data_IF_998209288852
#
_entry.id   IF_998209288852
#
_cell.length_a   1.000
_cell.length_b   1.000
_cell.length_c   1.000
_cell.angle_alpha   90.00
_cell.angle_beta   90.00
_cell.angle_gamma   90.00
#
_symmetry.space_group_name_H-M   'P 1'
#
loop_
_entity.id
_entity.type
_entity.pdbx_description
1 polymer ?
#
# COMPACT_ATOMS: atom_id res chain seq x y z
N UNK A 1 -3.12 -10.83 44.72
CA UNK A 1 -3.95 -12.06 43.75
C UNK A 1 -4.37 -12.23 42.86
N UNK A 2 -3.85 -13.13 42.16
CA UNK A 2 -3.71 -13.16 40.81
C UNK A 2 -5.57 -13.38 40.37
N UNK A 3 -5.91 -12.72 39.33
CA UNK A 3 -7.13 -12.28 38.65
C UNK A 3 -7.37 -13.64 37.94
N UNK A 4 -8.70 -13.84 37.87
CA UNK A 4 -9.20 -15.20 36.87
C UNK A 4 -10.35 -13.91 35.80
N UNK A 5 -10.60 -14.12 34.72
CA UNK A 5 -11.35 -13.68 34.20
C UNK A 5 -12.74 -14.83 33.58
N UNK A 6 -13.47 -14.08 33.43
CA UNK A 6 -14.58 -15.20 32.74
C UNK A 6 -14.84 -14.63 31.36
N UNK A 7 -15.22 -15.83 30.54
CA UNK A 7 -15.70 -15.68 29.07
C UNK A 7 -17.05 -15.54 29.29
N UNK A 8 -17.67 -14.50 28.66
CA UNK A 8 -19.41 -14.31 28.35
C UNK A 8 -19.46 -13.16 27.30
N UNK A 9 -20.78 -13.54 26.54
CA UNK A 9 -20.56 -12.48 24.98
C UNK A 9 -19.65 -11.92 24.44
N UNK A 10 -18.61 -13.37 24.34
CA UNK A 10 -17.64 -12.48 23.25
C UNK A 10 -16.61 -11.88 24.07
N UNK A 11 -16.39 -11.59 25.01
CA UNK A 11 -15.50 -11.21 25.49
C UNK A 11 -14.94 -11.70 27.29
N UNK A 12 -14.02 -11.51 27.74
CA UNK A 12 -13.19 -11.81 29.03
C UNK A 12 -13.51 -10.62 30.04
N UNK A 13 -14.39 -11.22 31.04
CA UNK A 13 -14.72 -10.26 31.91
C UNK A 13 -13.93 -10.45 33.48
N UNK A 14 -12.69 -9.07 33.96
CA UNK A 14 -12.21 -9.57 35.09
C UNK A 14 -12.61 -8.75 36.12
N UNK A 15 -12.95 -8.83 37.67
CA UNK A 15 -13.58 -8.33 38.49
C UNK A 15 -11.91 -7.70 39.34
N UNK A 16 -12.59 -7.72 40.26
CA UNK A 16 -11.76 -7.59 41.49
C UNK A 16 -10.98 -5.79 41.56
N UNK A 17 -9.54 -5.80 41.45
CA UNK A 17 -8.89 -4.95 41.16
C UNK A 17 -8.29 -4.48 39.97
N UNK A 18 -8.78 -4.88 38.78
CA UNK A 18 -8.49 -5.32 37.17
C UNK A 18 -8.95 -4.00 36.70
N UNK A 19 -9.67 -2.98 36.92
CA UNK A 19 -9.29 -1.58 36.39
C UNK A 19 -8.06 -0.95 36.74
N UNK A 20 -8.09 -1.18 37.75
CA UNK A 20 -6.70 -0.07 37.68
C UNK A 20 -5.51 -0.91 37.67
N UNK A 21 -5.49 -2.33 37.95
CA UNK A 21 -4.16 -3.28 37.61
C UNK A 21 -4.29 -3.38 36.06
N UNK A 22 -5.07 -2.95 34.86
CA UNK A 22 -4.76 -3.39 33.52
C UNK A 22 -5.26 -2.23 32.86
N UNK A 23 -6.61 -1.80 32.96
CA UNK A 23 -7.30 -0.32 32.17
C UNK A 23 -6.51 0.92 32.61
N UNK A 24 -6.80 1.34 34.05
CA UNK A 24 -5.72 2.72 34.05
C UNK A 24 -4.52 2.78 34.46
N UNK A 25 -4.01 1.99 34.42
CA UNK A 25 -2.38 1.14 34.50
C UNK A 25 -1.81 1.05 32.42
N UNK A 26 -2.35 0.80 31.99
CA UNK A 26 -2.22 -0.38 30.64
C UNK A 26 -2.92 0.00 29.50
N UNK A 27 -4.23 0.47 29.84
CA UNK A 27 -4.74 0.39 28.34
C UNK A 27 -5.33 -0.93 27.78
N UNK A 28 -6.08 -1.65 28.97
CA UNK A 28 -6.18 -3.04 28.69
C UNK A 28 -8.09 -2.72 28.68
N UNK A 29 -8.67 -3.42 27.91
CA UNK A 29 -10.12 -3.48 27.71
C UNK A 29 -11.29 -2.53 27.74
N UNK A 30 -12.33 -2.39 28.34
CA UNK A 30 -13.05 -1.34 28.42
C UNK A 30 -13.51 -1.53 29.69
N UNK A 31 -14.02 0.02 30.66
CA UNK A 31 -14.47 -0.36 31.91
C UNK A 31 -15.80 -0.84 31.88
N UNK A 32 -16.04 -1.49 33.07
CA UNK A 32 -17.72 -1.91 33.46
C UNK A 32 -17.62 -0.88 34.45
N UNK A 33 -18.86 -1.72 35.43
CA UNK A 33 -19.70 -1.52 36.50
C UNK A 33 -18.79 -1.76 37.51
N UNK A 34 -17.66 -0.61 38.26
CA UNK A 34 -16.83 -0.67 39.69
C UNK A 34 -15.78 -0.90 38.67
N UNK A 35 -15.12 -1.96 39.27
CA UNK A 35 -13.45 -2.26 39.54
C UNK A 35 -13.27 -3.18 38.46
N UNK A 36 -14.60 -3.80 37.64
CA UNK A 36 -14.72 -4.79 36.40
C UNK A 36 -14.51 -4.00 35.20
N UNK A 37 -13.27 -4.78 34.31
CA UNK A 37 -13.09 -4.55 32.81
C UNK A 37 -13.77 -5.78 32.05
N UNK A 38 -14.21 -5.62 30.72
CA UNK A 38 -13.98 -6.22 29.71
C UNK A 38 -13.13 -5.92 29.01
N UNK A 39 -12.39 -7.33 28.67
CA UNK A 39 -11.16 -7.92 27.69
C UNK A 39 -11.91 -8.34 26.03
N UNK A 40 -10.82 -7.98 25.60
CA UNK A 40 -10.95 -8.86 24.29
C UNK A 40 -10.04 -10.20 24.24
N UNK A 41 -10.75 -11.05 23.43
CA UNK A 41 -10.09 -12.44 23.73
C UNK A 41 -8.25 -12.21 23.66
N UNK A 42 -7.96 -11.42 22.42
CA UNK A 42 -6.54 -11.05 22.39
C UNK A 42 -6.19 -10.65 23.71
N UNK A 43 -6.49 -9.78 23.78
CA UNK A 43 -6.30 -8.56 25.58
C UNK A 43 -5.51 -9.72 26.70
N UNK A 44 -6.66 -10.53 26.90
CA UNK A 44 -6.69 -11.70 27.53
C UNK A 44 -5.52 -12.83 27.67
N UNK A 45 -5.84 -12.94 26.20
CA UNK A 45 -4.29 -13.55 26.07
C UNK A 45 -3.24 -13.16 26.18
N UNK A 46 -2.78 -12.18 25.47
CA UNK A 46 -1.70 -11.50 26.10
C UNK A 46 -1.72 -11.35 27.23
N UNK A 47 -2.44 -10.61 28.51
CA UNK A 47 -2.41 -10.84 29.65
C UNK A 47 -1.67 -12.02 30.41
N UNK A 48 -2.51 -13.32 29.90
CA UNK A 48 -2.09 -14.99 30.49
C UNK A 48 -0.71 -15.09 29.87
N UNK A 49 -0.35 -14.48 28.66
CA UNK A 49 1.09 -15.25 28.20
C UNK A 49 2.14 -14.47 28.87
N UNK A 50 2.13 -13.03 29.38
CA UNK A 50 2.77 -12.27 30.58
C UNK A 50 2.51 -12.78 32.21
N UNK A 51 1.75 -13.60 32.36
CA UNK A 51 1.29 -14.18 33.80
C UNK A 51 0.42 -13.54 34.43
N UNK A 52 -0.34 -12.11 34.05
CA UNK A 52 -0.21 -10.89 34.93
C UNK A 52 -2.25 -11.38 34.86
N UNK A 53 -2.84 -12.25 34.15
CA UNK A 53 -3.92 -12.67 34.25
C UNK A 53 -3.41 -14.65 34.97
N UNK A 54 -4.49 -15.36 35.36
CA UNK A 54 -4.20 -16.48 36.21
C UNK A 54 -4.81 -17.76 34.76
N UNK A 55 -5.86 -16.96 34.24
CA UNK A 55 -6.26 -18.13 33.82
C UNK A 55 -7.77 -17.35 33.08
N UNK A 56 -8.35 -17.79 32.44
CA UNK A 56 -10.21 -17.31 31.59
C UNK A 56 -11.31 -18.25 31.62
N UNK A 57 -12.08 -18.27 32.11
CA UNK A 57 -12.98 -19.54 33.02
C UNK A 57 -14.22 -19.49 31.67
N UNK A 58 -14.29 -20.41 30.93
CA UNK A 58 -15.49 -20.42 30.06
C UNK A 58 -16.21 -21.96 30.47
N UNK A 59 -17.55 -21.67 30.82
CA UNK A 59 -18.11 -22.68 31.72
C UNK A 59 -17.24 -23.12 32.94
N UNK A 60 -17.30 -24.48 32.75
CA UNK A 60 -16.70 -25.53 33.66
C UNK A 60 -14.91 -25.53 33.47
N UNK A 61 -15.01 -25.05 32.29
CA UNK A 61 -13.37 -25.46 31.90
C UNK A 61 -12.59 -23.96 32.35
N UNK A 62 -11.35 -23.82 32.15
CA UNK A 62 -10.29 -23.12 33.09
C UNK A 62 -9.29 -23.41 31.76
N UNK A 63 -8.78 -22.29 31.22
CA UNK A 63 -8.08 -21.91 30.31
C UNK A 63 -7.08 -21.13 30.83
N UNK A 64 -5.31 -21.58 30.35
CA UNK A 64 -4.14 -21.03 30.63
C UNK A 64 -4.21 -20.39 28.93
N UNK A 65 -2.93 -19.74 28.69
CA UNK A 65 -2.38 -19.26 27.37
C UNK A 65 -2.79 -20.48 26.69
N UNK A 66 -1.91 -21.20 26.39
CA UNK A 66 -2.42 -22.32 25.70
C UNK A 66 -3.33 -22.91 25.26
N UNK A 67 -4.11 -23.47 26.32
CA UNK A 67 -5.19 -23.31 25.69
C UNK A 67 -6.48 -22.59 25.21
N UNK A 68 -6.26 -21.40 25.55
CA UNK A 68 -7.04 -20.39 25.07
C UNK A 68 -6.86 -20.31 24.04
N UNK A 69 -5.34 -20.35 23.07
CA UNK A 69 -4.81 -19.99 21.72
C UNK A 69 -5.32 -20.75 20.70
N UNK A 70 -5.37 -22.22 21.14
CA UNK A 70 -5.74 -23.73 20.72
C UNK A 70 -7.26 -23.59 20.36
N UNK A 71 -7.95 -22.57 21.10
CA UNK A 71 -9.45 -22.43 20.90
C UNK A 71 -9.81 -21.68 19.67
N UNK A 72 -8.47 -20.39 19.09
CA UNK A 72 -8.84 -19.27 18.19
C UNK A 72 -10.26 -18.91 18.37
N UNK A 73 -10.07 -18.00 19.46
CA UNK A 73 -11.34 -17.48 19.70
C UNK A 73 -11.53 -15.99 18.44
N UNK A 74 -12.15 -16.47 18.00
CA UNK A 74 -12.54 -15.95 16.64
C UNK A 74 -11.45 -16.00 15.17
N UNK A 75 -11.76 -15.58 13.74
CA UNK A 75 -10.89 -15.31 13.02
C UNK A 75 -9.12 -15.02 13.11
N UNK A 76 -8.72 -15.92 12.73
CA UNK A 76 -7.34 -15.76 12.44
C UNK A 76 -6.40 -15.34 13.96
N UNK A 77 -7.06 -15.99 14.71
CA UNK A 77 -6.91 -15.67 16.72
C UNK A 77 -5.60 -15.10 16.64
N UNK A 78 -4.93 -16.44 16.07
CA UNK A 78 -2.92 -16.79 16.18
C UNK A 78 -2.44 -15.78 15.76
N UNK A 79 -2.58 -15.29 14.21
CA UNK A 79 -2.01 -13.76 13.59
C UNK A 79 -2.04 -12.49 14.49
N UNK A 80 -3.54 -12.22 14.78
CA UNK A 80 -4.08 -11.24 15.60
C UNK A 80 -3.12 -11.42 16.83
N UNK A 81 -2.74 -12.14 17.75
CA UNK A 81 -2.34 -11.96 18.74
C UNK A 81 -0.59 -12.00 18.58
N UNK A 82 -0.04 -12.65 17.36
CA UNK A 82 1.02 -12.23 17.45
C UNK A 82 1.65 -10.58 17.13
N UNK A 83 0.60 -10.09 16.63
CA UNK A 83 0.79 -8.60 16.12
C UNK A 83 0.44 -8.16 17.57
N UNK A 84 -0.62 -8.20 17.99
CA UNK A 84 -1.02 -7.37 19.23
C UNK A 84 0.13 -8.01 20.42
N UNK A 85 1.06 -9.08 20.59
CA UNK A 85 2.63 -9.34 21.54
C UNK A 85 3.37 -8.29 21.16
N UNK A 86 3.81 -8.16 19.56
CA UNK A 86 4.99 -7.50 19.40
C UNK A 86 4.56 -5.62 19.57
N UNK A 87 3.34 -5.40 19.33
CA UNK A 87 3.36 -4.00 19.50
C UNK A 87 3.31 -3.46 20.72
N UNK A 88 2.95 -4.03 21.56
CA UNK A 88 2.82 -4.30 23.46
C UNK A 88 4.45 -4.29 23.74
N UNK A 89 4.85 -5.43 23.05
CA UNK A 89 6.46 -5.84 23.68
C UNK A 89 7.28 -4.11 23.18
N UNK A 90 7.03 -3.43 21.82
CA UNK A 90 7.25 -2.28 21.41
C UNK A 90 6.91 -1.04 22.32
N UNK A 91 6.03 -1.04 23.29
CA UNK A 91 5.41 -0.13 24.03
C UNK A 91 4.57 0.85 23.31
N UNK A 92 3.94 0.19 22.57
CA UNK A 92 2.69 0.16 22.02
C UNK A 92 1.42 0.32 23.44
N UNK A 93 0.48 1.15 23.21
CA UNK A 93 -1.09 0.58 23.90
C UNK A 93 -1.90 0.58 22.52
N UNK A 94 -2.68 -0.62 22.34
CA UNK A 94 -3.82 -0.94 21.26
C UNK A 94 -5.10 -1.40 22.15
N UNK A 95 -6.27 -1.13 21.32
CA UNK A 95 -7.33 -1.99 21.78
C UNK A 95 -7.86 -2.57 20.14
N UNK A 96 -8.85 -3.12 20.46
CA UNK A 96 -9.66 -3.41 19.20
C UNK A 96 -10.47 -2.20 18.83
N UNK A 97 -10.28 -2.18 17.24
CA UNK A 97 -10.84 -0.74 16.40
C UNK A 97 -12.76 -1.11 16.76
N UNK A 98 -13.09 -1.30 17.74
CA UNK A 98 -14.75 -1.26 17.74
C UNK A 98 -15.27 -0.84 18.97
N UNK A 99 -16.17 -0.44 19.24
CA UNK A 99 -17.54 0.12 20.25
C UNK A 99 -17.63 -1.03 20.79
N UNK A 100 -17.06 -1.53 22.68
CA UNK A 100 -17.17 0.22 23.21
C UNK A 100 -15.72 0.46 23.47
N UNK A 101 -14.97 -0.55 22.97
CA UNK A 101 -13.40 0.23 23.10
C UNK A 101 -12.79 1.62 22.55
N UNK A 102 -13.81 2.24 21.53
CA UNK A 102 -13.19 3.05 20.38
C UNK A 102 -14.54 3.69 20.62
N UNK A 103 -14.58 5.23 20.42
CA UNK A 103 -16.16 5.73 20.00
C UNK A 103 -15.36 6.15 18.76
N UNK A 104 -16.24 6.02 17.51
CA UNK A 104 -16.21 6.26 16.11
C UNK A 104 -14.92 5.38 15.94
N UNK A 105 -14.92 3.61 16.13
CA UNK A 105 -13.46 3.29 15.66
C UNK A 105 -13.42 3.20 14.13
N UNK A 106 -12.22 2.93 13.84
CA UNK A 106 -11.91 2.85 12.00
C UNK A 106 -12.03 1.88 11.78
N UNK A 107 -12.52 1.41 10.15
CA UNK A 107 -12.91 0.04 10.21
C UNK A 107 -11.72 -0.93 9.79
N UNK A 108 -10.83 -1.31 11.11
CA UNK A 108 -9.82 -2.20 11.34
C UNK A 108 -9.84 -2.99 12.40
N UNK A 109 -8.43 -3.87 12.61
CA UNK A 109 -8.94 -5.06 13.45
C UNK A 109 -8.23 -4.42 15.08
N UNK A 110 -7.54 -3.04 14.52
CA UNK A 110 -7.18 -2.65 16.12
C UNK A 110 -6.67 -0.64 15.76
N UNK A 111 -7.11 -0.59 16.90
CA UNK A 111 -6.27 1.19 17.16
C UNK A 111 -5.59 0.79 18.02
N UNK A 112 -4.16 1.45 17.18
CA UNK A 112 -2.13 1.66 18.03
C UNK A 112 -2.68 3.00 18.03
N UNK A 113 -2.49 3.28 19.51
CA UNK A 113 -2.22 4.61 19.90
C UNK A 113 -0.86 4.89 20.14
N UNK A 114 -0.35 6.42 19.77
CA UNK A 114 0.82 6.75 19.76
C UNK A 114 1.40 6.56 21.23
N UNK A 115 2.72 6.39 21.50
CA UNK A 115 3.60 6.07 22.20
C UNK A 115 3.62 6.70 23.43
N UNK A 116 3.34 6.50 24.58
CA UNK A 116 2.90 7.80 25.15
C UNK A 116 0.95 7.69 25.56
N UNK A 117 0.67 7.86 24.79
CA UNK A 117 -0.72 7.64 24.91
C UNK A 117 -1.54 6.26 24.67
N UNK A 118 -2.53 6.62 25.43
CA UNK A 118 -3.55 5.51 25.42
C UNK A 118 -5.23 5.51 24.71
N UNK A 119 -6.14 4.83 25.25
CA UNK A 119 -7.61 4.62 24.76
C UNK A 119 -8.15 5.88 24.86
N UNK A 120 -8.07 6.54 25.88
CA UNK A 120 -8.74 7.87 26.64
C UNK A 120 -8.67 8.98 25.66
N UNK A 121 -7.21 8.87 25.12
CA UNK A 121 -6.70 10.61 24.80
C UNK A 121 -7.63 10.75 23.10
N UNK A 122 -7.98 9.68 22.42
CA UNK A 122 -8.54 9.72 21.40
C UNK A 122 -7.46 9.97 19.85
N UNK A 123 -6.50 9.76 20.22
CA UNK A 123 -6.07 10.37 19.06
C UNK A 123 -5.27 8.53 18.53
N UNK A 124 -5.57 8.29 17.47
CA UNK A 124 -4.70 6.73 16.83
C UNK A 124 -3.77 7.38 15.71
N UNK A 125 -2.33 6.56 16.26
CA UNK A 125 -1.77 6.62 15.49
C UNK A 125 -1.50 5.91 13.95
N UNK A 126 -2.03 4.31 13.75
CA UNK A 126 -2.14 3.29 13.28
C UNK A 126 -3.76 3.08 13.24
N UNK A 127 -4.08 2.79 12.43
CA UNK A 127 -5.36 2.11 11.85
C UNK A 127 -5.37 0.87 11.68
N UNK A 128 -4.78 -0.57 12.35
CA UNK A 128 -4.17 -1.22 11.97
C UNK A 128 -4.98 -2.48 11.31
N UNK A 129 -4.90 -2.86 10.15
CA UNK A 129 -5.50 -4.33 9.60
C UNK A 129 -4.32 -5.62 9.43
N UNK A 130 -5.03 -6.97 10.65
CA UNK A 130 -3.99 -7.93 10.22
C UNK A 130 -4.50 -9.01 9.25
N UNK A 131 -3.27 -9.28 8.76
CA UNK A 131 -3.05 -10.43 7.34
C UNK A 131 -2.39 -11.15 7.96
N UNK A 132 -2.79 -12.73 7.87
CA UNK A 132 -1.80 -13.82 7.21
C UNK A 132 -1.18 -13.63 5.82
N UNK A 133 0.20 -14.22 5.49
CA UNK A 133 0.62 -14.19 4.20
C UNK A 133 0.00 -15.02 2.94
N UNK A 134 -1.03 -15.76 3.46
CA UNK A 134 -1.93 -16.08 2.27
C UNK A 134 -3.27 -15.57 2.45
N UNK A 135 -3.52 -14.26 2.65
CA UNK A 135 -4.60 -14.06 2.63
C UNK A 135 -4.66 -12.46 1.55
N UNK A 136 -5.71 -13.12 0.76
CA UNK A 136 -5.09 -11.90 -0.14
C UNK A 136 -6.57 -10.77 -0.15
N UNK A 137 -5.77 -9.94 -0.28
CA UNK A 137 -6.13 -8.24 -0.51
C UNK A 137 -6.80 -7.94 -1.48
N UNK A 138 -8.02 -7.41 -1.49
CA UNK A 138 -8.75 -6.51 -2.76
C UNK A 138 -8.32 -5.33 -2.55
N UNK A 139 -7.70 -5.05 -4.01
CA UNK A 139 -7.47 -3.52 -4.46
C UNK A 139 -8.46 -2.85 -4.03
N UNK A 140 -10.05 -3.22 -4.43
CA UNK A 140 -11.06 -2.40 -4.27
C UNK A 140 -11.28 -2.03 -2.70
N UNK A 141 -10.59 -2.87 -1.52
CA UNK A 141 -10.94 -2.78 -0.38
C UNK A 141 -10.10 -2.52 0.41
N UNK A 142 -8.80 -1.88 -0.18
CA UNK A 142 -7.87 -0.96 0.36
C UNK A 142 -7.83 0.20 0.92
N UNK A 143 -7.71 0.36 1.64
CA UNK A 143 -7.88 1.94 2.35
C UNK A 143 -6.67 2.36 3.36
N UNK A 144 -6.89 3.63 3.90
CA UNK A 144 -5.73 4.12 4.51
C UNK A 144 -5.76 3.62 6.22
N UNK A 145 -4.23 3.22 6.36
CA UNK A 145 -3.81 2.94 7.43
C UNK A 145 -2.16 1.80 7.56
N UNK A 146 -2.63 0.80 7.83
CA UNK A 146 -1.55 -0.04 8.39
C UNK A 146 -1.78 -1.56 8.22
N UNK A 147 -0.99 -2.12 7.29
CA UNK A 147 -1.41 -3.50 7.04
C UNK A 147 0.24 -4.34 8.12
N UNK A 148 -0.51 -5.24 8.66
CA UNK A 148 0.71 -6.01 9.60
C UNK A 148 0.55 -7.37 8.83
N UNK A 149 1.29 -7.71 8.26
CA UNK A 149 1.56 -9.30 7.60
C UNK A 149 2.26 -9.96 8.27
N UNK A 150 1.89 -11.24 8.88
CA UNK A 150 2.22 -12.16 9.32
C UNK A 150 3.07 -13.20 8.41
N UNK A 151 4.02 -13.90 8.54
CA UNK A 151 4.79 -14.92 7.77
C UNK A 151 4.55 -16.57 7.85
N UNK A 152 4.41 -17.18 7.57
CA UNK A 152 4.89 -18.93 8.19
C UNK A 152 5.42 -19.03 8.94
N UNK A 153 6.67 -18.02 9.46
CA UNK A 153 7.64 -18.27 10.24
C UNK A 153 7.22 -17.03 11.81
N UNK A 154 6.42 -16.54 11.54
CA UNK A 154 6.09 -15.57 12.54
C UNK A 154 6.39 -14.59 12.66
N UNK A 155 7.23 -13.94 11.63
CA UNK A 155 7.71 -12.97 10.94
C UNK A 155 6.93 -12.05 10.94
N UNK A 156 6.69 -10.81 11.44
CA UNK A 156 5.84 -9.32 11.18
C UNK A 156 6.60 -8.37 10.55
N UNK A 157 5.88 -7.79 9.50
CA UNK A 157 6.40 -6.99 8.42
C UNK A 157 4.89 -6.10 8.51
N UNK A 158 5.17 -4.63 9.01
CA UNK A 158 4.03 -3.48 8.52
C UNK A 158 4.53 -2.85 7.50
N UNK A 159 3.41 -2.33 6.62
CA UNK A 159 3.28 -2.05 5.58
C UNK A 159 2.25 -0.41 6.24
N UNK A 160 2.97 1.18 5.66
CA UNK A 160 1.44 1.61 5.57
C UNK A 160 1.42 1.82 4.06
N UNK A 161 -0.42 2.16 4.23
CA UNK A 161 -1.26 2.21 3.16
C UNK A 161 -1.81 3.40 3.07
N UNK A 162 -1.73 4.71 2.06
CA UNK A 162 -2.02 5.55 2.04
C UNK A 162 -2.80 5.81 0.63
N UNK A 163 -3.64 6.45 0.31
CA UNK A 163 -4.08 7.09 -1.13
C UNK A 163 -2.79 8.36 -1.39
N UNK A 164 -2.75 8.38 -2.64
CA UNK A 164 -1.46 9.10 -3.20
C UNK A 164 -1.40 9.67 -4.26
N UNK A 165 -2.51 11.26 -4.89
CA UNK A 165 -2.52 11.78 -6.02
C UNK A 165 -1.38 11.70 -6.52
N UNK A 166 -0.89 10.86 -7.45
CA UNK A 166 0.83 11.80 -7.88
C UNK A 166 0.34 13.07 -8.69
N UNK A 167 1.16 13.92 -8.44
CA UNK A 167 1.41 15.54 -9.21
C UNK A 167 2.74 15.84 -9.68
N UNK A 168 2.87 16.80 -10.41
CA UNK A 168 4.25 16.91 -10.99
C UNK A 168 4.51 18.37 -11.39
N UNK A 169 5.35 19.01 -12.15
CA UNK A 169 5.52 20.22 -12.71
C UNK A 169 6.20 20.16 -13.98
N UNK A 170 6.21 19.54 -14.40
CA UNK A 170 7.32 19.20 -16.01
C UNK A 170 6.46 19.44 -17.30
N UNK A 171 5.77 20.59 -17.26
CA UNK A 171 4.90 20.73 -18.47
C UNK A 171 4.93 21.70 -18.90
N UNK A 172 5.37 20.89 -20.40
CA UNK A 172 6.04 21.25 -21.74
C UNK A 172 5.17 21.41 -22.82
N UNK A 173 5.31 22.67 -23.74
CA UNK A 173 4.28 21.71 -25.49
C UNK A 173 5.19 20.84 -26.09
N UNK A 174 4.26 20.21 -27.00
CA UNK A 174 4.82 19.02 -27.86
C UNK A 174 4.60 19.90 -29.18
N UNK A 175 6.00 19.78 -29.63
CA UNK A 175 6.02 19.64 -31.61
C UNK A 175 4.37 19.09 -32.41
N UNK A 176 4.51 19.99 -33.67
CA UNK A 176 3.43 19.43 -34.59
C UNK A 176 3.76 18.12 -35.55
N UNK A 177 3.32 17.28 -35.61
CA UNK A 177 3.80 16.64 -37.18
C UNK A 177 4.46 15.87 -37.33
N UNK A 178 5.31 15.60 -35.98
CA UNK A 178 7.22 15.14 -36.64
C UNK A 178 6.88 13.83 -37.51
N UNK A 179 7.54 14.18 -38.09
CA UNK A 179 7.78 12.63 -38.88
C UNK A 179 8.23 10.89 -38.58
N UNK A 180 7.34 10.13 -38.54
CA UNK A 180 7.60 9.06 -37.65
C UNK A 180 7.28 7.44 -38.49
N UNK A 181 7.59 6.61 -38.10
CA UNK A 181 7.69 5.33 -38.69
C UNK A 181 7.11 4.31 -37.46
N UNK A 182 5.98 3.41 -38.24
CA UNK A 182 5.50 2.14 -37.11
C UNK A 182 6.18 1.24 -37.02
N UNK A 183 7.14 0.66 -36.37
CA UNK A 183 7.69 -0.37 -36.79
C UNK A 183 7.10 -1.82 -35.62
N UNK A 184 7.71 -2.99 -35.72
CA UNK A 184 7.06 -4.09 -35.11
C UNK A 184 6.69 -3.41 -33.86
N UNK A 185 7.53 -3.25 -32.70
CA UNK A 185 6.69 -2.82 -31.52
C UNK A 185 7.29 -1.94 -30.78
N UNK A 186 7.92 -0.91 -31.72
CA UNK A 186 8.27 0.73 -31.39
C UNK A 186 7.90 1.25 -32.44
N UNK A 187 8.29 3.23 -32.18
CA UNK A 187 7.89 3.62 -33.09
C UNK A 187 9.26 4.90 -33.42
N UNK A 188 9.66 4.78 -34.81
CA UNK A 188 10.90 6.05 -34.71
C UNK A 188 10.25 7.22 -35.26
N UNK A 189 11.04 7.90 -34.58
CA UNK A 189 10.55 9.41 -34.85
C UNK A 189 11.97 10.18 -36.08
N UNK A 190 11.83 10.93 -36.99
CA UNK A 190 13.68 11.54 -37.37
C UNK A 190 12.78 12.99 -37.41
N UNK A 191 14.21 13.13 -37.29
CA UNK A 191 14.62 14.67 -37.08
C UNK A 191 13.78 15.30 -35.91
N UNK A 192 13.24 15.11 -34.85
CA UNK A 192 12.47 15.24 -33.96
C UNK A 192 13.00 17.04 -33.59
N UNK A 193 12.19 18.39 -33.10
CA UNK A 193 12.72 18.89 -32.54
C UNK A 193 13.73 18.51 -30.98
N UNK A 194 14.70 19.24 -30.60
CA UNK A 194 15.47 18.81 -29.86
C UNK A 194 14.89 18.71 -27.98
N UNK A 195 13.91 19.54 -28.29
CA UNK A 195 13.07 19.86 -26.89
C UNK A 195 11.70 18.73 -26.59
N UNK A 196 12.23 18.09 -27.87
CA UNK A 196 10.89 16.68 -27.54
C UNK A 196 11.60 16.01 -26.86
N UNK A 197 13.37 16.07 -26.37
CA UNK A 197 13.53 14.72 -25.97
C UNK A 197 14.04 15.64 -24.33
N UNK A 198 14.79 17.09 -25.00
CA UNK A 198 15.69 17.42 -23.84
C UNK A 198 14.95 17.80 -22.58
N UNK A 199 13.36 18.36 -22.94
CA UNK A 199 12.39 19.16 -22.01
C UNK A 199 11.38 18.25 -21.54
N UNK A 200 10.76 17.49 -22.49
CA UNK A 200 9.69 16.60 -21.92
C UNK A 200 10.07 15.11 -22.10
N UNK A 201 11.28 14.15 -22.10
CA UNK A 201 11.66 13.32 -21.88
C UNK A 201 10.64 12.33 -22.80
N UNK A 202 10.38 12.56 -24.09
CA UNK A 202 9.66 11.22 -24.98
C UNK A 202 11.08 10.67 -25.81
N UNK A 203 11.05 9.43 -25.63
CA UNK A 203 11.70 8.45 -26.24
C UNK A 203 12.99 8.39 -25.57
N UNK A 204 13.82 8.06 -26.89
CA UNK A 204 15.33 8.12 -26.71
C UNK A 204 16.00 7.85 -27.65
N UNK A 205 16.87 8.47 -27.57
CA UNK A 205 18.09 9.07 -29.27
C UNK A 205 18.89 7.31 -29.41
N UNK A 206 18.71 7.28 -30.50
CA UNK A 206 19.11 6.00 -31.35
C UNK A 206 20.81 6.52 -31.15
N UNK A 207 21.66 6.02 -30.62
CA UNK A 207 23.23 5.95 -30.56
C UNK A 207 24.02 6.06 -31.97
N UNK A 208 24.73 6.68 -31.95
CA UNK A 208 25.72 6.56 -33.68
C UNK A 208 25.35 8.00 -34.69
N UNK A 209 24.24 8.86 -34.41
CA UNK A 209 23.61 10.18 -35.32
C UNK A 209 24.46 11.54 -34.32
N UNK A 210 24.54 12.38 -35.53
CA UNK A 210 24.88 13.55 -34.52
C UNK A 210 23.70 13.85 -33.72
N UNK A 211 24.25 14.55 -32.50
CA UNK A 211 23.21 15.65 -31.51
C UNK A 211 22.29 16.51 -32.50
N UNK A 212 22.85 16.82 -33.62
CA UNK A 212 21.99 18.26 -34.23
C UNK A 212 20.97 17.73 -34.94
N UNK A 213 20.57 16.25 -35.29
CA UNK A 213 19.52 15.50 -35.92
C UNK A 213 19.42 14.32 -35.47
N UNK A 214 18.57 14.16 -34.06
CA UNK A 214 18.35 13.35 -33.52
C UNK A 214 17.45 12.45 -33.69
N UNK A 215 17.62 10.98 -33.60
CA UNK A 215 16.46 10.42 -33.94
C UNK A 215 15.84 9.65 -32.89
N UNK A 216 14.73 9.63 -32.74
CA UNK A 216 14.02 9.10 -31.37
C UNK A 216 13.47 7.83 -31.42
N UNK A 217 13.59 6.73 -30.80
CA UNK A 217 12.74 5.22 -30.30
C UNK A 217 12.13 6.03 -29.44
N UNK A 218 10.94 5.93 -29.68
CA UNK A 218 9.29 6.07 -29.00
C UNK A 218 8.73 4.32 -28.39
N UNK A 219 8.18 4.22 -27.64
CA UNK A 219 7.58 3.40 -27.01
C UNK A 219 6.18 3.16 -27.60
N UNK A 220 5.37 2.37 -27.79
CA UNK A 220 4.13 2.25 -28.53
C UNK A 220 3.22 2.85 -27.24
N UNK A 221 3.37 2.99 -26.29
CA UNK A 221 2.70 3.93 -25.27
C UNK A 221 2.81 5.72 -25.27
N UNK A 222 4.24 6.09 -25.42
CA UNK A 222 4.97 7.67 -25.78
C UNK A 222 4.33 7.47 -27.15
N UNK A 223 4.57 6.75 -28.67
CA UNK A 223 3.76 7.39 -29.35
C UNK A 223 2.05 7.40 -29.88
N UNK A 224 1.49 6.15 -28.48
CA UNK A 224 0.00 6.48 -29.11
C UNK A 224 -0.20 8.08 -28.49
N UNK A 225 0.33 8.17 -27.13
CA UNK A 225 0.01 9.45 -26.48
C UNK A 225 0.38 10.95 -27.63
N UNK A 226 1.79 10.58 -28.21
CA UNK A 226 2.07 11.92 -28.75
C UNK A 226 1.04 12.07 -30.06
N UNK A 227 0.49 10.73 -31.05
CA UNK A 227 -0.38 10.67 -31.97
C UNK A 227 -1.34 11.13 -31.17
N UNK A 228 -1.91 11.00 -30.66
CA UNK A 228 -3.46 11.41 -30.24
C UNK A 228 -3.12 12.87 -29.88
N UNK A 229 -2.56 13.42 -29.59
CA UNK A 229 -1.89 14.99 -29.68
C UNK A 229 -1.50 15.86 -30.70
N UNK A 230 -1.71 15.22 -32.01
CA UNK A 230 -1.03 15.89 -33.35
C UNK A 230 0.54 15.87 -33.26
N UNK A 231 1.66 15.14 -32.15
CA UNK A 231 2.36 15.82 -32.38
C UNK A 231 3.53 14.64 -33.16
N UNK A 232 2.29 13.16 -33.28
CA UNK A 232 3.32 12.98 -34.54
C UNK A 232 2.44 12.63 -35.82
N UNK A 233 3.29 12.53 -36.62
CA UNK A 233 2.68 12.58 -38.24
C UNK A 233 1.93 10.93 -38.34
N UNK A 234 1.34 10.08 -37.68
CA UNK A 234 1.11 8.82 -37.01
C UNK A 234 -0.74 8.89 -37.44
N UNK A 235 -1.30 7.47 -37.50
CA UNK A 235 -2.69 7.54 -37.46
C UNK A 235 -2.94 6.84 -35.91
N UNK A 236 -3.39 7.71 -34.44
CA UNK A 236 -3.47 6.84 -33.73
C UNK A 236 -4.08 5.19 -33.55
N UNK A 237 -5.47 5.32 -33.98
CA UNK A 237 -5.63 4.00 -33.93
C UNK A 237 -4.79 3.00 -34.24
N UNK A 238 -3.92 2.65 -35.18
CA UNK A 238 -3.27 2.12 -36.17
C UNK A 238 -2.32 1.89 -35.04
N UNK A 239 -1.21 2.91 -34.33
CA UNK A 239 -0.41 2.67 -33.61
C UNK A 239 -1.08 1.92 -31.89
N UNK A 240 -2.55 1.74 -31.48
CA UNK A 240 -3.19 1.59 -30.32
C UNK A 240 -3.38 -0.10 -31.02
N UNK A 241 -3.39 -0.10 -32.02
CA UNK A 241 -3.83 -1.29 -32.67
C UNK A 241 -2.49 -2.46 -32.24
N UNK A 242 -1.79 -1.78 -32.95
CA UNK A 242 0.01 -2.10 -33.14
C UNK A 242 0.33 -2.70 -31.47
N UNK A 243 -0.14 -1.83 -30.07
CA UNK A 243 0.12 -1.75 -28.98
C UNK A 243 -0.75 -2.66 -28.38
N UNK A 244 -1.67 -3.00 -28.57
CA UNK A 244 -2.61 -4.00 -28.45
C UNK A 244 -2.52 -5.82 -29.00
N UNK A 245 -1.54 -5.80 -30.00
CA UNK A 245 -0.80 -6.81 -30.68
C UNK A 245 -0.36 -7.22 -29.80
N UNK A 246 1.05 -6.29 -29.07
CA UNK A 246 2.37 -6.20 -28.78
C UNK A 246 2.22 -6.96 -27.29
N UNK A 247 1.45 -6.27 -26.62
CA UNK A 247 1.14 -6.03 -25.02
C UNK A 247 -0.10 -6.79 -24.43
N UNK A 248 -1.38 -7.32 -25.47
CA UNK A 248 -2.68 -7.22 -25.27
C UNK A 248 -3.44 -6.68 -24.16
N UNK A 249 -4.04 -7.29 -23.41
CA UNK A 249 -5.18 -6.52 -22.56
C UNK A 249 -4.62 -5.77 -21.67
N UNK A 250 -3.30 -5.26 -21.32
CA UNK A 250 -2.05 -4.86 -20.44
C UNK A 250 -2.47 -3.31 -21.28
N UNK A 251 -2.15 -3.64 -22.12
CA UNK A 251 -2.02 -2.04 -23.37
C UNK A 251 -2.65 -0.75 -22.98
N UNK A 252 -4.18 -0.97 -23.26
CA UNK A 252 -5.17 -0.03 -23.03
C UNK A 252 -4.99 0.67 -21.72
N UNK A 253 -5.10 -0.30 -20.37
CA UNK A 253 -4.32 -0.15 -19.05
C UNK A 253 -3.48 1.04 -18.63
N UNK A 254 -2.46 0.44 -19.42
CA UNK A 254 -0.71 1.02 -19.18
C UNK A 254 -1.50 2.26 -20.16
N UNK A 255 -1.79 2.64 -21.12
CA UNK A 255 -1.75 3.91 -21.86
C UNK A 255 -2.60 5.09 -21.09
N UNK A 256 -3.73 5.03 -20.63
CA UNK A 256 -4.99 5.18 -19.58
C UNK A 256 -3.73 5.96 -18.35
N UNK A 257 -3.57 4.81 -17.68
CA UNK A 257 -2.55 5.48 -16.58
C UNK A 257 -0.90 5.96 -16.98
N UNK A 258 -0.52 5.95 -17.93
CA UNK A 258 0.84 7.03 -18.86
C UNK A 258 -0.13 8.36 -19.18
N UNK A 259 -1.14 8.35 -19.62
CA UNK A 259 -1.58 9.81 -20.27
C UNK A 259 -2.35 10.14 -18.74
N UNK A 260 -3.02 9.85 -18.29
CA UNK A 260 -2.99 10.60 -16.69
C UNK A 260 -1.61 11.59 -16.12
N UNK A 261 -0.74 10.38 -16.03
CA UNK A 261 0.89 10.84 -15.37
C UNK A 261 0.75 12.42 -16.12
N UNK A 262 1.01 12.16 -17.38
CA UNK A 262 1.33 13.13 -18.27
C UNK A 262 0.71 14.34 -18.20
N UNK A 263 -0.91 14.12 -18.62
CA UNK A 263 -1.73 15.44 -18.28
C UNK A 263 -1.57 16.11 -16.59
N UNK A 264 -0.84 15.21 -15.77
CA UNK A 264 -0.50 15.94 -14.31
C UNK A 264 0.95 16.47 -14.24
N UNK A 265 1.58 16.24 -15.51
CA UNK A 265 2.38 16.89 -15.46
C UNK A 265 3.96 16.09 -14.81
N UNK A 266 3.43 15.00 -14.85
CA UNK A 266 4.78 13.93 -14.23
C UNK A 266 5.26 12.80 -15.88
N UNK A 267 6.14 12.84 -15.75
CA UNK A 267 7.30 12.26 -16.80
C UNK A 267 6.95 10.40 -16.87
N UNK A 268 6.70 9.85 -16.98
CA UNK A 268 6.67 8.29 -16.85
C UNK A 268 7.55 7.95 -17.83
N UNK A 269 8.81 7.49 -17.49
CA UNK A 269 9.09 6.12 -18.33
C UNK A 269 9.19 4.76 -17.99
N UNK A 270 9.77 4.19 -18.73
CA UNK A 270 9.94 2.31 -18.89
C UNK A 270 10.30 1.87 -17.17
N UNK A 271 9.51 1.42 -16.22
CA UNK A 271 10.05 0.81 -14.93
C UNK A 271 10.77 -0.58 -15.05
N UNK A 272 10.85 -1.19 -16.37
CA UNK A 272 11.07 -2.47 -16.44
C UNK A 272 12.40 -3.05 -15.34
N UNK A 273 13.20 -2.15 -15.76
CA UNK A 273 14.70 -2.21 -14.99
C UNK A 273 14.56 -2.54 -13.29
N UNK A 274 13.26 -2.16 -12.76
CA UNK A 274 12.71 -2.54 -11.42
C UNK A 274 11.26 -3.33 -11.60
N UNK A 275 11.47 -4.17 -12.47
CA UNK A 275 10.06 -4.65 -11.91
C UNK A 275 8.96 -4.32 -12.27
N UNK A 276 8.83 -2.81 -12.60
CA UNK A 276 7.14 -2.18 -12.70
C UNK A 276 6.76 -1.63 -13.91
N UNK A 277 6.01 -1.06 -14.22
CA UNK A 277 5.40 -0.55 -15.63
C UNK A 277 6.04 1.11 -15.78
N UNK A 278 6.06 1.47 -14.99
CA UNK A 278 6.41 3.04 -14.76
C UNK A 278 7.63 3.09 -13.31
N UNK A 279 8.59 4.64 -13.94
CA UNK A 279 9.21 5.20 -13.07
C UNK A 279 8.66 6.37 -13.39
N UNK A 280 8.56 6.77 -12.40
CA UNK A 280 8.07 9.02 -12.60
C UNK A 280 9.09 9.68 -12.16
N UNK A 281 8.59 10.55 -13.05
CA UNK A 281 9.43 11.94 -12.41
C UNK A 281 8.90 13.23 -12.63
N UNK A 282 8.32 13.40 -11.11
CA UNK A 282 7.50 14.66 -11.05
C UNK A 282 7.89 16.10 -11.65
N UNK A 283 9.45 16.32 -11.49
CA UNK A 283 9.84 17.46 -11.49
C UNK A 283 10.85 17.22 -12.82
N UNK A 284 10.38 17.95 -14.12
CA UNK A 284 11.80 17.82 -15.39
C UNK A 284 11.75 19.30 -15.42
N UNK A 285 13.46 19.71 -15.65
CA UNK A 285 13.57 20.87 -16.13
C UNK A 285 14.09 20.81 -17.67
N UNK A 286 15.34 19.59 -16.98
CA UNK A 286 16.07 19.30 -19.14
C UNK A 286 16.52 17.67 -18.09
N UNK A 287 16.75 17.17 -19.51
CA UNK A 287 17.77 16.26 -19.07
C UNK A 287 18.92 15.53 -18.38
N UNK A 288 19.51 16.75 -18.62
CA UNK A 288 20.77 16.85 -18.27
C UNK A 288 20.75 17.30 -17.12
N UNK A 289 19.80 18.04 -15.85
CA UNK A 289 19.51 18.10 -14.41
C UNK A 289 18.19 17.33 -13.99
N UNK A 290 18.03 15.76 -14.95
CA UNK A 290 17.15 15.04 -14.36
C UNK A 290 17.61 14.88 -13.12
N UNK A 291 16.50 14.85 -12.19
CA UNK A 291 16.19 13.91 -10.77
C UNK A 291 16.54 12.38 -10.76
N UNK A 292 16.21 12.16 -9.56
CA UNK A 292 16.03 10.85 -9.73
C UNK A 292 14.73 10.33 -9.32
N UNK A 293 14.18 9.68 -10.36
CA UNK A 293 12.45 8.72 -10.41
C UNK A 293 12.07 8.60 -8.65
N UNK A 294 10.92 9.45 -8.64
CA UNK A 294 10.55 9.06 -7.25
C UNK A 294 9.66 7.87 -6.86
N UNK A 295 8.75 7.60 -8.28
CA UNK A 295 8.07 6.33 -7.88
C UNK A 295 7.91 5.22 -8.77
N UNK A 296 7.52 4.24 -8.37
CA UNK A 296 7.52 2.65 -9.09
C UNK A 296 5.86 2.80 -9.13
N UNK A 297 5.52 2.61 -10.12
CA UNK A 297 3.73 2.69 -10.61
C UNK A 297 4.14 1.32 -11.53
N UNK A 298 3.09 0.04 -10.56
CA UNK A 298 2.20 -1.29 -11.33
C UNK A 298 0.97 -0.74 -11.92
N UNK A 299 0.35 -0.67 -12.73
CA UNK A 299 -0.74 -0.99 -13.26
C UNK A 299 -1.81 -2.23 -12.83
N UNK A 300 -2.76 -2.25 -12.45
CA UNK A 300 -3.63 -3.12 -12.50
C UNK A 300 -4.86 -2.96 -12.49
N UNK A 301 -6.10 -3.83 -13.16
CA UNK A 301 -7.54 -3.62 -12.82
C UNK A 301 -8.35 -3.52 -11.52
N UNK A 302 -8.88 -2.49 -11.71
CA UNK A 302 -9.58 -2.10 -10.21
C UNK A 302 -10.17 -3.36 -9.12
N UNK A 303 -10.27 -4.79 -9.84
CA UNK A 303 -10.69 -6.09 -9.59
C UNK A 303 -9.37 -6.77 -9.22
N UNK A 304 -8.29 -6.32 -9.04
CA UNK A 304 -6.86 -6.51 -8.71
C UNK A 304 -6.59 -7.35 -7.44
N UNK A 305 -6.73 -8.24 -7.18
CA UNK A 305 -6.11 -9.30 -5.90
C UNK A 305 -4.79 -9.06 -5.74
N UNK A 306 -4.04 -8.89 -4.55
CA UNK A 306 -3.09 -8.48 -3.77
C UNK A 306 -2.67 -9.92 -3.00
N UNK A 307 -1.89 -11.00 -3.67
CA UNK A 307 -0.99 -11.77 -2.62
C UNK A 307 -0.41 -10.92 -1.58
N UNK A 308 -0.83 -11.17 -0.56
CA UNK A 308 0.83 -10.16 1.02
C UNK A 308 2.20 -10.19 0.55
N UNK A 309 2.30 -11.28 -0.69
CA UNK A 309 3.69 -11.83 -0.80
C UNK A 309 4.06 -11.12 -1.93
N UNK A 310 3.24 -10.03 -2.55
CA UNK A 310 3.78 -9.71 -4.12
C UNK A 310 3.82 -8.13 -3.29
N UNK A 311 3.06 -7.64 -3.15
CA UNK A 311 3.25 -6.14 -2.09
C UNK A 311 4.37 -6.49 -0.98
N UNK A 312 4.68 -6.96 -0.65
CA UNK A 312 6.24 -7.37 0.18
C UNK A 312 7.60 -7.41 -0.70
N UNK A 313 7.08 -8.32 -1.74
CA UNK A 313 8.14 -8.02 -2.74
C UNK A 313 8.54 -6.37 -3.36
N UNK A 314 7.04 -6.15 -3.83
CA UNK A 314 7.08 -5.21 -4.96
C UNK A 314 7.71 -3.91 -3.85
N UNK A 315 6.95 -3.68 -2.41
CA UNK A 315 7.98 -2.38 -1.33
C UNK A 315 9.12 -2.74 -1.38
N UNK A 316 9.90 -4.01 -1.26
CA UNK A 316 10.91 -4.31 -1.10
C UNK A 316 12.00 -3.86 -2.27
N UNK A 317 11.49 -3.71 -3.12
CA UNK A 317 12.16 -3.57 -4.38
C UNK A 317 11.92 -2.13 -4.77
N UNK A 318 11.26 -1.56 -4.15
CA UNK A 318 10.97 -0.09 -4.58
C UNK A 318 11.92 0.78 -3.54
N UNK A 319 12.31 0.12 -2.15
CA UNK A 319 12.70 0.74 -0.94
C UNK A 319 14.44 0.43 -1.30
N UNK A 320 14.89 -0.93 -1.57
CA UNK A 320 16.17 -1.32 -2.55
C UNK A 320 16.59 -0.21 -3.15
N UNK A 321 15.64 0.56 -4.43
CA UNK A 321 16.29 1.56 -5.09
C UNK A 321 15.67 3.31 -4.48
N UNK A 322 15.30 3.35 -3.34
CA UNK A 322 14.80 4.53 -2.27
C UNK A 322 14.08 5.30 -3.56
N UNK A 323 12.74 4.44 -3.95
CA UNK A 323 11.51 4.91 -4.36
C UNK A 323 10.28 4.44 -3.53
N UNK A 324 9.11 5.31 -3.95
CA UNK A 324 7.84 4.60 -3.48
C UNK A 324 7.09 3.62 -3.85
N UNK A 325 6.52 2.45 -3.69
CA UNK A 325 5.53 2.01 -4.68
C UNK A 325 4.47 2.54 -4.59
N UNK A 326 4.00 2.48 -6.01
CA UNK A 326 2.69 3.18 -6.07
C UNK A 326 1.76 2.04 -6.96
N UNK A 327 0.33 1.64 -6.59
CA UNK A 327 -0.29 0.85 -7.52
C UNK A 327 -1.36 1.68 -8.07
N UNK A 328 -1.37 1.49 -8.96
CA UNK A 328 -2.64 2.43 -10.14
C UNK A 328 -3.89 1.39 -10.58
N UNK A 329 -4.66 1.24 -9.93
CA UNK A 329 -5.53 0.71 -10.20
C UNK A 329 -6.90 1.11 -11.22
N UNK A 330 -7.12 0.23 -11.83
CA UNK A 330 -7.87 1.07 -13.49
C UNK A 330 -9.12 0.62 -13.16
N UNK A 331 -10.09 1.62 -12.87
CA UNK A 331 -11.96 1.40 -13.16
C UNK A 331 -12.07 1.88 -14.93
N UNK A 332 -13.29 1.52 -15.05
CA UNK A 332 -13.89 2.53 -16.88
C UNK A 332 -13.97 3.68 -16.46
N UNK A 333 -14.07 4.16 -15.56
CA UNK A 333 -14.10 5.80 -15.55
C UNK A 333 -12.83 6.33 -14.56
N UNK A 334 -12.35 5.59 -14.07
CA UNK A 334 -11.17 6.40 -12.68
C UNK A 334 -10.00 5.17 -12.53
N UNK A 335 -8.96 6.08 -12.14
CA UNK A 335 -7.89 5.21 -11.44
C UNK A 335 -7.59 5.80 -10.12
N UNK A 336 -7.50 4.30 -9.54
CA UNK A 336 -6.78 4.91 -8.48
C UNK A 336 -5.69 4.56 -7.72
N UNK A 337 -5.13 5.15 -6.93
CA UNK A 337 -3.79 5.24 -6.54
C UNK A 337 -3.28 5.21 -5.37
N UNK A 338 -2.65 4.36 -4.75
CA UNK A 338 -2.18 4.08 -3.37
C UNK A 338 -0.84 3.61 -3.44
N UNK A 339 -0.39 4.43 -2.55
CA UNK A 339 1.03 4.32 -1.89
C UNK A 339 1.04 3.14 -1.18
N UNK A 340 2.21 2.24 -0.82
CA UNK A 340 2.56 1.11 0.10
C UNK A 340 3.95 1.24 0.69
N UNK A 341 4.17 1.22 1.80
CA UNK A 341 5.86 1.75 2.30
C UNK A 341 5.53 1.05 3.38
N UNK A 342 7.14 0.54 3.24
CA UNK A 342 7.57 -0.18 4.75
C UNK A 342 7.43 0.73 5.96
N UNK A 343 6.59 0.20 6.59
CA UNK A 343 6.48 1.07 8.02
C UNK A 343 7.58 -0.19 9.05
N UNK A 344 8.57 0.80 10.41
CA UNK A 344 8.58 0.30 11.42
C UNK A 344 7.82 1.19 12.60
N UNK A 345 7.23 0.60 13.40
CA UNK A 345 6.57 1.16 14.61
C UNK A 345 7.51 2.00 15.40
#
# INVERSE_FOLDING_TARGET
MSLEGRFEDGVVRVGGDARQRYHDSRGYGYPLAGNEIALAPVEAAHLLYRGDLAAVVDGDERLDFRSLLAREPGPDFGVRFLVYADLRERGFYLSPAAEPWIEDPPETEFAVFPRGKGPDDGEIAYALQVLGERTDVAGRDLEDGVLAVVDEESEITYFEVSRRDPSGSSATGLPDGCSADLLADRVVVWEPPLELYERTFYGQPLEGREYDEPTLQCSLLEATYLAERGALGLDPAAVRERGREVEGERFDRRLRVYAELRERNIVPKTGYKFGADFRTYADVESVEDLGHSELLVRVHPADHVFEPRDIALDVRLAHGVRKTMVFALVAEDDIEWWSVERLTP
#
